data_IF_202969791544
#
_entry.id   IF_202969791544
#
_cell.length_a   1.000
_cell.length_b   1.000
_cell.length_c   1.000
_cell.angle_alpha   90.00
_cell.angle_beta   90.00
_cell.angle_gamma   90.00
#
_symmetry.space_group_name_H-M   'P 1'
#
loop_
_entity.id
_entity.type
_entity.pdbx_description
1 polymer ?
#
# COMPACT_ATOMS: atom_id res chain seq x y z
N UNK A 1 4.94 22.05 28.83
CA UNK A 1 3.91 21.62 27.96
C UNK A 1 3.59 20.02 28.15
N UNK A 2 2.54 19.40 28.88
CA UNK A 2 2.27 18.55 29.28
C UNK A 2 1.68 17.37 28.30
N UNK A 3 2.44 16.28 28.08
CA UNK A 3 1.25 15.19 27.11
C UNK A 3 0.33 14.18 27.99
N UNK A 4 -0.94 15.03 27.67
CA UNK A 4 -2.05 14.27 27.78
C UNK A 4 -2.20 13.04 27.15
N UNK A 5 -1.80 12.42 26.43
CA UNK A 5 -1.45 10.97 26.32
C UNK A 5 -0.55 10.49 26.01
N UNK A 6 0.23 9.57 26.70
CA UNK A 6 1.92 9.49 26.84
C UNK A 6 1.87 8.30 26.10
N UNK A 7 2.73 8.05 25.66
CA UNK A 7 2.71 6.48 24.24
C UNK A 7 3.28 5.21 25.08
N UNK A 8 3.16 4.26 24.72
CA UNK A 8 3.03 3.47 25.28
C UNK A 8 4.72 2.59 24.75
N UNK A 9 5.64 2.40 25.06
CA UNK A 9 6.91 2.39 24.69
C UNK A 9 7.08 1.07 24.49
N UNK A 10 6.61 0.33 25.03
CA UNK A 10 7.09 -1.57 25.64
C UNK A 10 6.58 -2.27 24.20
N UNK A 11 7.82 -3.10 23.67
CA UNK A 11 7.46 -3.52 22.53
C UNK A 11 6.56 -4.95 22.27
N UNK A 12 5.81 -5.21 21.55
CA UNK A 12 5.06 -6.29 21.64
C UNK A 12 5.69 -7.12 20.87
N UNK A 13 5.72 -8.40 21.69
CA UNK A 13 6.30 -9.49 20.75
C UNK A 13 5.38 -10.89 21.16
N UNK A 14 5.36 -11.83 20.52
CA UNK A 14 4.58 -13.04 21.05
C UNK A 14 5.52 -14.19 22.51
N UNK A 15 4.56 -14.32 23.21
CA UNK A 15 5.31 -14.50 24.59
C UNK A 15 6.55 -16.06 24.23
N UNK A 16 7.33 -16.13 25.11
CA UNK A 16 8.61 -17.27 24.73
C UNK A 16 9.88 -16.56 24.32
N UNK A 17 9.59 -15.53 23.36
CA UNK A 17 11.03 -14.80 22.74
C UNK A 17 11.58 -13.79 23.67
N UNK A 18 12.84 -14.18 23.99
CA UNK A 18 13.49 -13.11 24.79
C UNK A 18 13.36 -11.37 24.08
N UNK A 19 13.77 -10.58 24.67
CA UNK A 19 14.26 -9.58 24.08
C UNK A 19 15.19 -9.10 22.65
N UNK A 20 16.31 -10.53 22.85
CA UNK A 20 17.41 -10.44 22.15
C UNK A 20 17.64 -11.04 21.12
N UNK A 21 17.54 -10.73 19.67
CA UNK A 21 17.19 -11.57 18.70
C UNK A 21 18.73 -11.64 18.20
N UNK A 22 19.13 -12.90 18.25
CA UNK A 22 20.37 -13.49 17.59
C UNK A 22 20.11 -13.25 15.73
N UNK A 23 20.45 -12.18 15.22
CA UNK A 23 20.36 -11.80 13.74
C UNK A 23 21.35 -13.01 13.46
N UNK A 24 21.78 -13.50 12.16
CA UNK A 24 22.20 -14.31 11.67
C UNK A 24 23.45 -13.25 11.01
N UNK A 25 23.54 -12.03 10.88
CA UNK A 25 24.87 -11.30 10.12
C UNK A 25 24.98 -10.82 10.86
N UNK A 26 26.42 -10.44 10.68
CA UNK A 26 27.86 -10.11 11.36
C UNK A 26 28.30 -8.56 11.01
N UNK A 27 28.09 -8.43 9.12
CA UNK A 27 28.38 -7.33 8.98
C UNK A 27 27.40 -6.68 8.13
N UNK A 28 26.77 -5.18 7.56
CA UNK A 28 25.94 -4.57 7.37
C UNK A 28 25.79 -5.27 5.93
N UNK A 29 26.97 -5.31 5.15
CA UNK A 29 27.42 -6.01 3.93
C UNK A 29 26.33 -7.10 3.74
N UNK A 30 26.18 -7.85 4.65
CA UNK A 30 25.44 -9.33 4.22
C UNK A 30 24.01 -9.07 4.11
N UNK A 31 23.22 -7.47 4.29
CA UNK A 31 22.06 -7.43 4.20
C UNK A 31 21.86 -6.56 3.56
N UNK A 32 22.61 -5.32 3.09
CA UNK A 32 22.29 -4.41 2.75
C UNK A 32 22.66 -4.53 0.60
N UNK A 33 22.05 -5.04 0.13
CA UNK A 33 22.25 -5.03 -1.58
C UNK A 33 21.47 -3.71 -2.35
N UNK A 34 22.88 -3.15 -2.93
CA UNK A 34 22.82 -1.83 -3.65
C UNK A 34 22.15 -2.26 -4.59
N UNK A 35 20.66 -1.23 -4.75
CA UNK A 35 19.70 -1.46 -6.32
C UNK A 35 20.14 -0.63 -7.08
N UNK A 36 20.21 -0.58 -8.20
CA UNK A 36 19.98 0.76 -9.12
C UNK A 36 19.05 0.52 -9.84
N UNK A 37 18.42 1.86 -9.46
CA UNK A 37 17.24 1.98 -9.24
C UNK A 37 16.93 2.50 -11.08
N UNK A 38 16.04 1.43 -11.91
CA UNK A 38 15.77 2.11 -13.41
C UNK A 38 15.42 3.43 -13.31
N UNK A 39 15.41 4.18 -14.46
CA UNK A 39 14.81 5.59 -14.99
C UNK A 39 13.14 5.11 -14.48
N UNK A 40 12.63 6.25 -13.94
CA UNK A 40 11.16 6.04 -12.86
C UNK A 40 10.83 7.72 -13.10
N UNK A 41 9.59 7.59 -13.64
CA UNK A 41 8.63 8.63 -14.11
C UNK A 41 7.80 9.08 -12.29
N UNK A 42 7.40 9.87 -11.46
CA UNK A 42 6.78 9.97 -10.67
C UNK A 42 5.16 11.44 -10.69
N UNK A 43 4.18 10.64 -10.39
CA UNK A 43 2.78 11.48 -11.18
C UNK A 43 2.31 11.42 -9.60
N UNK A 44 1.47 12.65 -9.51
CA UNK A 44 0.31 12.30 -8.61
C UNK A 44 -0.97 12.60 -9.41
N UNK A 45 -1.73 11.57 -8.64
CA UNK A 45 -3.24 11.55 -9.38
C UNK A 45 -4.02 11.95 -8.34
N UNK A 46 -5.20 12.94 -8.59
CA UNK A 46 -6.10 13.21 -7.69
C UNK A 46 -7.48 12.06 -7.84
N UNK A 47 -8.28 11.50 -6.83
CA UNK A 47 -8.86 10.89 -7.22
C UNK A 47 -10.35 11.78 -6.15
N UNK A 48 -11.14 12.22 -6.41
CA UNK A 48 -12.15 12.79 -5.54
C UNK A 48 -12.81 12.10 -4.89
N UNK A 49 -14.22 12.46 -3.87
CA UNK A 49 -14.69 11.40 -3.03
C UNK A 49 -16.05 10.62 -3.81
N UNK A 50 -16.34 11.69 -4.81
CA UNK A 50 -17.22 11.01 -5.58
C UNK A 50 -16.72 9.94 -6.47
N UNK A 51 -15.87 10.76 -6.90
CA UNK A 51 -14.68 8.86 -8.13
C UNK A 51 -14.78 7.65 -7.42
N UNK A 52 -14.09 8.07 -6.30
CA UNK A 52 -13.86 6.67 -5.12
C UNK A 52 -15.18 6.01 -5.11
N UNK A 53 -15.96 6.87 -4.53
CA UNK A 53 -17.62 5.89 -4.45
C UNK A 53 -18.14 5.43 -5.55
N UNK A 54 -18.16 6.07 -6.64
CA UNK A 54 -18.60 5.21 -7.98
C UNK A 54 -17.93 3.83 -8.21
N UNK A 55 -16.13 3.64 -7.66
CA UNK A 55 -15.45 2.67 -7.72
C UNK A 55 -15.37 1.24 -6.49
N UNK A 56 -16.17 1.87 -5.75
CA UNK A 56 -17.13 0.88 -4.72
C UNK A 56 -17.60 0.47 -4.65
N UNK A 57 -18.77 1.44 -5.94
CA UNK A 57 -20.00 0.41 -5.71
C UNK A 57 -19.99 0.06 -7.13
N UNK A 58 -19.62 -0.01 -8.06
CA UNK A 58 -18.91 -0.90 -9.59
C UNK A 58 -18.38 -2.11 -8.89
N UNK A 59 -17.53 -1.88 -8.15
CA UNK A 59 -16.74 -2.85 -7.43
C UNK A 59 -17.83 -4.09 -6.54
N UNK A 60 -18.52 -3.40 -5.70
CA UNK A 60 -19.35 -4.49 -5.02
C UNK A 60 -20.66 -4.38 -5.83
N UNK A 61 -20.99 -3.91 -6.57
CA UNK A 61 -22.29 -4.77 -7.91
C UNK A 61 -21.32 -5.53 -8.97
N UNK A 62 -20.29 -5.32 -9.16
CA UNK A 62 -19.51 -6.43 -10.06
C UNK A 62 -19.40 -7.95 -9.39
N UNK A 63 -18.98 -7.68 -8.12
CA UNK A 63 -18.93 -9.03 -7.10
C UNK A 63 -20.04 -9.79 -6.03
N UNK A 64 -21.14 -8.66 -6.75
CA UNK A 64 -22.61 -9.46 -5.41
C UNK A 64 -22.51 -8.86 -4.55
N UNK A 65 -21.67 -8.32 -3.81
CA UNK A 65 -21.44 -8.00 -2.29
C UNK A 65 -21.53 -6.18 -1.86
N UNK A 66 -21.04 -6.03 -0.39
CA UNK A 66 -21.16 -4.91 -0.21
C UNK A 66 -20.20 -5.05 0.86
N UNK A 67 -19.19 -5.19 0.97
CA UNK A 67 -17.84 -5.84 1.77
C UNK A 67 -16.69 -5.34 1.25
N UNK A 68 -16.33 -4.90 -0.06
CA UNK A 68 -15.07 -4.43 -0.64
C UNK A 68 -15.04 -2.58 -0.14
N UNK A 69 -14.00 -2.58 0.73
CA UNK A 69 -14.32 -0.80 0.69
C UNK A 69 -12.87 0.11 -0.24
N UNK A 70 -13.61 1.47 -0.15
CA UNK A 70 -13.06 2.44 -0.95
C UNK A 70 -11.51 2.04 -1.58
N UNK A 71 -10.87 2.09 -0.37
CA UNK A 71 -9.57 1.84 -0.71
C UNK A 71 -9.02 0.42 -1.36
N UNK A 72 -9.92 -0.73 -1.27
CA UNK A 72 -9.26 -1.77 -2.00
C UNK A 72 -10.19 -1.82 -3.51
N UNK A 73 -11.27 -1.13 -3.57
CA UNK A 73 -11.41 -0.86 -5.20
C UNK A 73 -10.63 0.35 -5.46
N UNK A 74 -10.37 1.12 -5.24
CA UNK A 74 -9.20 2.07 -5.76
C UNK A 74 -8.13 1.41 -6.34
N UNK A 75 -7.55 0.29 -5.11
CA UNK A 75 -6.72 -0.54 -5.14
C UNK A 75 -6.53 -1.25 -6.27
N UNK A 76 -7.12 -2.06 -6.53
CA UNK A 76 -7.45 -3.41 -7.07
C UNK A 76 -7.77 -2.20 -9.17
N UNK A 77 -8.76 -1.00 -8.91
CA UNK A 77 -8.61 0.04 -10.30
C UNK A 77 -7.35 0.11 -10.79
N UNK A 78 -6.22 0.88 -9.80
CA UNK A 78 -4.76 1.43 -10.21
C UNK A 78 -4.17 -0.38 -10.41
N UNK A 79 -4.18 -0.64 -9.83
CA UNK A 79 -3.44 -2.65 -10.40
C UNK A 79 -3.79 -2.78 -11.48
N UNK A 80 -4.86 -3.04 -12.16
CA UNK A 80 -5.60 -3.29 -13.29
C UNK A 80 -4.63 -2.45 -14.44
N UNK A 81 -5.22 -0.80 -14.32
CA UNK A 81 -4.71 0.19 -15.08
C UNK A 81 -3.34 -0.06 -15.27
N UNK A 82 -2.22 -0.17 -14.02
CA UNK A 82 -0.49 -0.16 -14.14
C UNK A 82 -0.51 -1.66 -14.98
N UNK A 83 -1.04 -2.91 -14.38
CA UNK A 83 -0.86 -4.00 -15.30
C UNK A 83 -1.42 -3.94 -16.67
N UNK A 84 -2.70 -3.09 -17.25
CA UNK A 84 -2.41 -2.95 -19.08
C UNK A 84 -1.56 -1.70 -19.36
N UNK A 85 -1.09 -0.85 -18.61
CA UNK A 85 -0.10 0.33 -19.34
C UNK A 85 1.29 -0.25 -19.85
N UNK A 86 2.17 -1.62 -18.99
CA UNK A 86 3.10 -2.45 -18.72
C UNK A 86 2.94 -3.18 -19.95
N UNK A 87 1.44 -3.25 -20.48
CA UNK A 87 1.48 -4.56 -21.40
C UNK A 87 2.64 -6.00 -21.46
N UNK A 88 2.32 -6.28 -20.12
CA UNK A 88 3.05 -7.89 -19.91
C UNK A 88 2.16 -9.14 -20.98
N UNK A 89 3.24 -9.67 -20.74
CA UNK A 89 3.16 -11.08 -21.43
C UNK A 89 1.65 -12.01 -20.94
N UNK A 90 0.80 -12.19 -21.05
CA UNK A 90 -0.24 -12.77 -20.70
C UNK A 90 0.17 -13.78 -19.15
N UNK A 91 0.80 -14.53 -19.52
CA UNK A 91 1.20 -15.08 -18.12
C UNK A 91 2.19 -14.47 -17.47
N UNK A 92 2.58 -13.44 -17.19
CA UNK A 92 3.10 -12.56 -16.15
C UNK A 92 2.32 -12.82 -15.31
N UNK A 93 3.11 -13.40 -13.90
CA UNK A 93 2.78 -13.24 -12.62
C UNK A 93 2.71 -11.50 -12.37
N UNK A 94 1.51 -11.33 -11.61
CA UNK A 94 1.52 -9.67 -11.36
C UNK A 94 0.59 -9.60 -9.93
N UNK A 95 1.00 -9.01 -8.84
CA UNK A 95 0.64 -8.93 -7.55
C UNK A 95 -0.04 -7.42 -7.32
N UNK A 96 -0.94 -7.00 -5.90
CA UNK A 96 -0.95 -6.21 -5.48
C UNK A 96 -0.49 -5.92 -4.38
N UNK A 97 0.33 -5.45 -3.37
CA UNK A 97 0.70 -5.14 -2.04
C UNK A 97 0.00 -4.37 -1.06
N UNK A 98 -0.86 -4.75 -0.10
CA UNK A 98 -1.61 -3.38 0.49
C UNK A 98 -0.75 -3.65 2.09
N UNK A 99 0.01 -2.36 2.79
CA UNK A 99 0.16 -2.29 4.04
C UNK A 99 -0.73 -2.31 5.35
N UNK A 100 -1.06 -3.20 5.71
CA UNK A 100 -1.98 -3.43 6.85
C UNK A 100 -1.46 -3.32 8.28
N UNK A 101 -2.10 -2.23 8.88
CA UNK A 101 -1.99 -1.92 10.06
C UNK A 101 -2.48 -3.24 11.14
N UNK A 102 -1.60 -3.84 11.75
CA UNK A 102 -1.73 -4.84 12.89
C UNK A 102 -2.33 -4.69 14.09
N UNK A 103 -2.56 -2.91 14.67
CA UNK A 103 -2.72 -3.14 16.00
C UNK A 103 -4.07 -3.70 16.21
N UNK A 104 -4.70 -3.26 15.60
CA UNK A 104 -6.37 -3.57 15.70
C UNK A 104 -6.80 -5.16 15.69
N UNK A 105 -5.79 -5.80 14.94
CA UNK A 105 -5.96 -7.15 14.35
C UNK A 105 -5.36 -8.42 15.72
N UNK A 106 -4.71 -7.42 16.61
CA UNK A 106 -4.15 -8.67 17.18
C UNK A 106 -5.27 -8.80 18.60
N UNK A 107 -5.17 -9.84 19.29
CA UNK A 107 -5.81 -10.45 20.27
C UNK A 107 -5.07 -10.80 21.57
N UNK A 108 -4.96 -9.78 22.21
CA UNK A 108 -5.84 -8.71 22.02
C UNK A 108 -5.30 -7.54 21.90
N UNK A 109 -6.09 -6.45 21.09
CA UNK A 109 -5.68 -5.40 20.78
C UNK A 109 -3.97 -4.60 21.30
N UNK A 110 -3.58 -3.75 20.37
CA UNK A 110 -2.64 -3.52 20.96
C UNK A 110 -3.30 -2.13 21.50
N UNK A 111 -2.89 -1.23 22.53
CA UNK A 111 -3.20 -0.22 22.99
C UNK A 111 -3.14 1.09 21.79
N UNK A 112 -4.13 2.04 21.58
CA UNK A 112 -4.08 3.20 20.59
C UNK A 112 -2.96 3.98 20.78
N UNK A 113 -2.24 3.89 21.65
CA UNK A 113 -1.12 4.77 22.11
C UNK A 113 0.54 4.00 21.81
N UNK A 114 0.07 2.69 21.15
CA UNK A 114 1.55 2.01 21.50
C UNK A 114 2.26 2.65 20.35
N UNK A 115 3.49 2.64 20.76
CA UNK A 115 4.37 3.71 20.25
C UNK A 115 5.23 2.22 19.27
N UNK A 116 4.97 1.94 18.24
CA UNK A 116 5.93 1.34 17.88
C UNK A 116 5.39 0.55 16.03
N UNK A 117 6.85 -0.08 15.38
CA UNK A 117 5.84 -0.71 14.17
C UNK A 117 5.15 -1.65 14.35
N UNK A 118 4.16 -2.12 13.92
CA UNK A 118 2.97 -3.00 13.75
C UNK A 118 2.23 -2.91 12.34
N UNK A 119 3.26 -3.57 11.65
CA UNK A 119 2.79 -2.78 10.32
C UNK A 119 3.25 -4.34 9.31
N UNK A 120 2.33 -5.08 8.26
CA UNK A 120 2.57 -6.22 7.60
C UNK A 120 1.87 -5.84 6.30
N UNK A 121 2.65 -7.17 5.34
CA UNK A 121 1.59 -6.20 4.11
C UNK A 121 0.99 -7.76 3.57
N UNK A 122 -0.15 -7.64 3.35
CA UNK A 122 -0.85 -8.83 2.26
C UNK A 122 -0.75 -8.70 0.50
N UNK A 123 -0.81 -9.28 0.37
CA UNK A 123 -0.84 -9.74 -1.46
C UNK A 123 -1.64 -10.31 -2.16
N UNK A 124 -2.36 -9.88 -3.01
CA UNK A 124 -3.03 -10.56 -3.90
C UNK A 124 -2.55 -11.20 -5.09
N UNK A 125 -2.61 -11.85 -5.69
CA UNK A 125 -1.54 -12.33 -6.67
C UNK A 125 -2.27 -12.95 -8.14
N UNK A 126 -2.29 -13.24 -9.18
CA UNK A 126 -2.76 -13.38 -10.91
C UNK A 126 -1.97 -13.60 -11.53
N UNK A 127 -2.24 -13.66 -12.73
CA UNK A 127 -1.63 -13.63 -14.05
C UNK A 127 -2.09 -12.16 -15.03
N UNK A 128 -1.24 -11.86 -15.73
CA UNK A 128 -1.64 -10.49 -16.12
C UNK A 128 -2.97 -10.48 -17.36
N UNK A 129 -3.75 -11.61 -17.85
CA UNK A 129 -4.37 -11.68 -18.52
C UNK A 129 -5.68 -12.39 -17.68
N UNK A 130 -5.66 -13.06 -16.57
CA UNK A 130 -6.43 -12.85 -15.54
C UNK A 130 -7.23 -11.50 -14.93
N UNK A 131 -6.48 -10.88 -14.66
CA UNK A 131 -6.39 -9.40 -14.33
C UNK A 131 -7.14 -8.83 -14.89
N UNK A 132 -7.15 -8.68 -16.32
CA UNK A 132 -7.51 -7.40 -17.52
C UNK A 132 -8.74 -8.63 -17.90
N UNK A 133 -8.81 -9.80 -18.14
CA UNK A 133 -10.15 -10.40 -18.37
C UNK A 133 -11.37 -10.43 -17.52
N UNK A 134 -10.93 -10.23 -16.59
CA UNK A 134 -12.11 -9.93 -15.41
C UNK A 134 -11.97 -8.96 -15.06
N UNK A 135 -13.45 -8.43 -14.59
CA UNK A 135 -14.07 -7.12 -13.91
C UNK A 135 -13.20 -6.40 -12.71
N UNK A 136 -13.63 -5.40 -12.46
CA UNK A 136 -12.92 -4.54 -11.27
C UNK A 136 -13.12 -5.41 -10.07
N UNK A 137 -14.59 -5.74 -9.59
CA UNK A 137 -14.83 -6.42 -8.53
C UNK A 137 -14.25 -7.60 -8.78
N UNK A 138 -13.85 -8.58 -9.38
CA UNK A 138 -13.24 -9.67 -8.88
C UNK A 138 -11.93 -9.06 -8.54
N UNK A 139 -10.91 -8.61 -8.84
CA UNK A 139 -9.90 -7.99 -8.92
C UNK A 139 -9.86 -7.63 -7.53
N UNK A 140 -10.76 -6.44 -7.00
CA UNK A 140 -10.93 -5.73 -5.38
C UNK A 140 -11.64 -7.03 -4.59
N UNK A 141 -12.09 -7.74 -5.32
CA UNK A 141 -12.61 -9.13 -4.21
C UNK A 141 -11.08 -9.73 -3.34
N UNK A 142 -10.23 -10.46 -4.41
CA UNK A 142 -9.13 -10.66 -4.49
C UNK A 142 -8.23 -9.81 -3.26
N UNK A 143 -8.03 -8.95 -3.52
CA UNK A 143 -7.42 -7.77 -2.50
C UNK A 143 -8.52 -7.72 -1.08
N UNK A 144 -10.13 -7.87 -0.97
CA UNK A 144 -10.72 -8.23 0.01
C UNK A 144 -10.48 -9.96 0.73
N UNK A 145 -10.27 -10.82 0.43
CA UNK A 145 -9.95 -11.58 0.62
C UNK A 145 -8.72 -11.67 1.16
N UNK A 146 -7.64 -10.96 0.61
CA UNK A 146 -5.97 -10.93 1.22
C UNK A 146 -6.10 -10.14 2.52
N UNK A 147 -7.04 -9.23 2.82
CA UNK A 147 -7.24 -7.98 4.28
C UNK A 147 -7.91 -8.81 5.00
N UNK A 148 -9.39 -9.71 4.64
CA UNK A 148 -9.91 -10.05 5.49
C UNK A 148 -9.36 -11.93 6.34
N UNK A 149 -8.52 -12.43 5.36
CA UNK A 149 -7.78 -13.75 6.02
C UNK A 149 -6.56 -13.19 6.70
N UNK A 150 -6.09 -11.77 6.51
CA UNK A 150 -5.19 -10.74 7.55
C UNK A 150 -5.07 -11.30 8.95
N UNK A 151 -5.59 -12.34 9.43
CA UNK A 151 -6.14 -12.19 11.15
C UNK A 151 -5.28 -12.28 12.02
N UNK A 152 -4.88 -12.39 13.34
CA UNK A 152 -4.00 -12.92 14.45
C UNK A 152 -3.46 -13.58 14.43
N UNK A 153 -4.15 -14.85 13.98
CA UNK A 153 -2.97 -15.89 13.86
C UNK A 153 -1.92 -15.71 12.63
N UNK A 154 -2.66 -15.29 11.24
CA UNK A 154 -1.34 -14.88 10.42
C UNK A 154 -0.34 -13.63 11.00
N UNK A 155 -0.49 -12.72 11.95
CA UNK A 155 0.54 -11.98 12.27
C UNK A 155 0.89 -12.42 12.69
N UNK A 156 0.79 -13.48 14.03
CA UNK A 156 2.03 -13.89 14.74
C UNK A 156 2.54 -15.03 14.72
N UNK A 157 1.82 -16.25 13.57
CA UNK A 157 2.47 -16.88 12.64
C UNK A 157 3.76 -16.39 11.85
N UNK A 158 3.31 -15.20 11.16
CA UNK A 158 4.30 -14.48 10.58
C UNK A 158 5.58 -14.20 11.57
N UNK A 159 5.13 -13.53 12.64
CA UNK A 159 6.15 -13.06 13.94
C UNK A 159 7.25 -14.05 14.11
N UNK A 160 6.59 -15.47 14.37
CA UNK A 160 6.91 -16.31 15.30
C UNK A 160 7.86 -17.36 14.27
N UNK A 161 7.83 -17.42 12.99
CA UNK A 161 8.36 -17.26 12.12
C UNK A 161 9.48 -17.01 11.64
N UNK A 162 9.13 -15.58 11.73
CA UNK A 162 10.91 -14.93 11.79
C UNK A 162 11.55 -14.60 12.91
N UNK A 163 11.04 -14.80 13.97
CA UNK A 163 11.80 -15.49 15.46
C UNK A 163 13.01 -16.72 15.13
N UNK A 164 12.11 -17.98 14.74
CA UNK A 164 12.82 -18.94 14.54
C UNK A 164 13.40 -18.95 13.56
N UNK A 165 13.96 -17.85 12.31
CA UNK A 165 14.97 -17.98 11.24
C UNK A 165 14.91 -16.79 10.82
N UNK A 166 14.90 -15.28 11.99
CA UNK A 166 15.25 -13.71 11.10
C UNK A 166 16.43 -13.57 9.81
N UNK A 167 15.61 -12.92 9.52
CA UNK A 167 15.90 -12.08 8.30
C UNK A 167 15.85 -10.60 7.87
N UNK A 168 16.58 -10.21 6.89
CA UNK A 168 16.04 -8.28 6.86
C UNK A 168 15.76 -8.58 5.23
N UNK A 169 14.72 -7.80 5.16
CA UNK A 169 14.10 -7.24 3.52
C UNK A 169 14.83 -6.71 2.73
N UNK A 170 15.76 -6.92 2.12
CA UNK A 170 15.91 -6.78 1.09
C UNK A 170 15.30 -5.72 0.02
N UNK A 171 15.99 -4.66 -0.47
CA UNK A 171 14.89 -3.79 -1.05
C UNK A 171 14.81 -4.43 -2.23
N UNK A 172 15.90 -4.81 -2.89
CA UNK A 172 15.37 -5.02 -4.62
C UNK A 172 14.53 -6.48 -4.73
N UNK A 173 14.67 -7.39 -3.55
CA UNK A 173 13.54 -8.41 -3.47
C UNK A 173 12.32 -8.12 -3.17
N UNK A 174 11.82 -6.92 -2.55
CA UNK A 174 11.09 -6.62 -1.72
C UNK A 174 9.63 -5.76 -2.61
N UNK A 175 10.40 -5.25 -3.76
CA UNK A 175 9.64 -4.41 -5.13
C UNK A 175 10.01 -5.21 -6.27
N UNK A 176 8.62 -6.04 -6.08
CA UNK A 176 8.74 -6.69 -7.43
C UNK A 176 8.27 -5.70 -8.85
N UNK A 177 8.89 -5.92 -9.59
CA UNK A 177 8.64 -4.91 -10.98
C UNK A 177 7.29 -5.22 -11.47
N UNK A 178 7.33 -6.40 -11.55
CA UNK A 178 5.95 -6.77 -12.06
C UNK A 178 4.60 -6.61 -11.07
N UNK A 179 4.95 -5.91 -10.34
CA UNK A 179 3.67 -5.63 -9.20
C UNK A 179 3.20 -4.26 -8.95
N UNK A 180 2.28 -4.32 -7.88
CA UNK A 180 2.27 -2.56 -7.54
C UNK A 180 2.65 -2.69 -5.80
N UNK A 181 2.76 -1.57 -5.28
CA UNK A 181 2.69 -2.20 -3.90
C UNK A 181 2.09 -0.58 -3.22
N UNK A 182 1.04 -0.43 -2.46
CA UNK A 182 0.08 0.15 -1.53
C UNK A 182 1.12 0.66 -0.67
N UNK A 183 1.81 1.78 -0.34
CA UNK A 183 2.31 2.35 1.05
C UNK A 183 1.43 3.78 1.30
N UNK A 184 1.86 3.89 2.78
CA UNK A 184 0.75 5.26 3.49
C UNK A 184 -0.51 4.97 3.68
N UNK A 185 -1.48 5.91 4.11
CA UNK A 185 -3.06 5.48 3.94
C UNK A 185 -3.21 6.52 4.01
N UNK A 186 -4.73 7.00 3.34
CA UNK A 186 -5.75 7.95 3.17
C UNK A 186 -6.00 8.84 4.42
N UNK A 187 -6.31 7.62 5.53
CA UNK A 187 -6.71 7.85 6.37
C UNK A 187 -6.31 8.75 7.77
N UNK A 188 -4.70 8.68 7.33
CA UNK A 188 -3.67 9.57 8.16
C UNK A 188 -4.07 11.43 8.21
N UNK A 189 -4.63 11.81 9.31
CA UNK A 189 -4.67 13.37 9.07
C UNK A 189 -3.31 14.32 8.92
N UNK A 190 -2.90 13.95 7.71
CA UNK A 190 -1.42 14.30 6.96
C UNK A 190 -1.37 16.29 6.91
N UNK A 191 -2.99 16.67 6.99
CA UNK A 191 -3.00 17.87 6.16
C UNK A 191 -3.36 19.08 7.87
N UNK A 192 -3.78 18.15 8.87
CA UNK A 192 -3.83 19.35 10.08
C UNK A 192 -2.30 19.40 10.60
N UNK A 193 -1.53 18.90 10.04
CA UNK A 193 0.00 19.44 10.16
C UNK A 193 0.47 20.60 10.40
N UNK A 194 0.09 21.77 10.88
CA UNK A 194 0.85 22.80 10.40
C UNK A 194 1.82 23.61 11.19
N UNK A 195 2.52 24.52 10.57
CA UNK A 195 3.99 25.10 11.42
C UNK A 195 3.47 26.71 11.37
N UNK A 196 2.37 26.97 11.35
CA UNK A 196 2.64 28.45 11.23
C UNK A 196 2.76 29.09 9.46
N UNK A 197 2.80 28.22 8.73
CA UNK A 197 3.46 28.20 6.86
C UNK A 197 1.39 28.50 6.69
N UNK A 198 0.28 27.76 6.88
CA UNK A 198 -0.48 27.57 6.54
C UNK A 198 -0.85 26.53 6.51
N UNK A 199 -2.19 25.46 5.86
CA UNK A 199 -2.41 24.06 5.31
C UNK A 199 -1.29 23.70 4.17
N UNK A 200 -1.24 22.97 4.47
CA UNK A 200 0.18 22.55 3.12
C UNK A 200 -0.55 21.99 1.52
N UNK A 201 0.17 22.33 0.59
CA UNK A 201 -0.57 22.15 -0.89
C UNK A 201 -0.51 20.70 -1.24
N UNK A 202 0.52 19.92 -0.67
CA UNK A 202 0.50 18.59 -1.36
C UNK A 202 1.58 18.01 -0.53
N UNK A 203 1.18 16.38 -0.57
CA UNK A 203 2.00 15.79 0.64
C UNK A 203 2.71 14.71 -0.54
N UNK A 204 4.30 14.85 -0.50
CA UNK A 204 5.06 13.35 -1.11
C UNK A 204 6.12 12.92 -0.63
N UNK A 205 6.05 11.85 -0.64
CA UNK A 205 7.04 10.81 0.08
C UNK A 205 8.46 10.83 0.15
N UNK A 206 8.97 12.41 -0.79
CA UNK A 206 10.06 12.42 -1.34
C UNK A 206 11.17 11.41 -1.24
N UNK A 207 12.68 11.41 -1.70
CA UNK A 207 13.57 10.88 -2.85
C UNK A 207 13.73 9.25 -2.27
N UNK A 208 13.58 8.91 -1.60
CA UNK A 208 13.85 7.66 -1.12
C UNK A 208 13.23 6.43 -1.06
N UNK A 209 11.85 6.71 -1.78
CA UNK A 209 10.70 5.76 -1.93
C UNK A 209 10.25 5.39 -3.21
N UNK A 210 11.27 5.50 -4.08
CA UNK A 210 10.73 5.55 -5.46
C UNK A 210 10.93 3.93 -6.08
N UNK A 211 10.31 3.38 -6.63
CA UNK A 211 10.49 1.72 -6.88
C UNK A 211 9.43 1.57 -8.03
N UNK A 212 9.68 0.85 -8.90
CA UNK A 212 8.62 0.48 -10.21
C UNK A 212 7.28 -0.03 -9.64
N UNK A 213 6.08 0.67 -10.10
CA UNK A 213 5.12 0.32 -9.14
C UNK A 213 4.93 0.39 -7.71
N UNK A 214 5.36 1.24 -6.74
CA UNK A 214 4.80 2.13 -6.06
C UNK A 214 3.92 2.65 -6.03
N UNK A 215 3.14 3.28 -5.36
CA UNK A 215 2.19 3.70 -5.02
C UNK A 215 1.82 4.06 -3.46
N UNK A 216 2.14 5.44 -3.69
CA UNK A 216 1.91 6.19 -1.86
C UNK A 216 0.34 7.16 -2.02
N UNK A 217 -0.30 6.58 -1.32
CA UNK A 217 -1.86 7.07 -0.98
C UNK A 217 -1.86 8.00 0.28
N UNK A 218 -2.45 8.88 0.28
CA UNK A 218 -2.31 10.34 1.00
C UNK A 218 -3.79 10.60 0.97
N UNK A 219 -4.35 11.50 2.10
CA UNK A 219 -5.68 12.35 2.03
C UNK A 219 -5.64 13.53 1.09
N UNK A 220 -6.42 13.62 0.21
CA UNK A 220 -7.14 14.52 -1.21
C UNK A 220 -6.93 16.07 0.20
N UNK A 221 -6.61 17.02 -0.54
CA UNK A 221 -6.22 17.80 0.64
C UNK A 221 -7.54 18.72 1.11
N UNK A 222 -8.33 18.31 0.24
CA UNK A 222 -10.24 18.87 0.28
C UNK A 222 -10.45 17.87 1.39
N UNK A 223 -10.19 16.45 1.76
CA UNK A 223 -11.16 15.98 2.63
C UNK A 223 -11.99 15.16 2.40
N UNK A 224 -12.60 14.78 2.92
CA UNK A 224 -14.26 14.25 2.30
C UNK A 224 -14.08 12.66 2.15
N UNK A 225 -12.99 12.10 1.88
CA UNK A 225 -12.55 10.92 1.37
C UNK A 225 -11.97 10.89 0.00
N UNK A 226 -12.02 12.31 -0.08
CA UNK A 226 -10.62 12.14 -1.36
C UNK A 226 -9.10 11.58 -1.09
N UNK A 227 -8.40 11.40 -2.35
CA UNK A 227 -7.52 10.20 -1.77
C UNK A 227 -6.11 10.90 -3.31
N UNK A 228 -5.21 11.18 -2.69
CA UNK A 228 -4.80 11.55 -3.97
C UNK A 228 -3.35 10.04 -3.99
N UNK A 229 -2.74 10.03 -5.01
CA UNK A 229 -1.86 8.54 -5.29
C UNK A 229 -0.50 9.06 -6.01
N UNK A 230 0.58 8.92 -5.76
CA UNK A 230 1.93 9.32 -6.03
C UNK A 230 2.52 7.71 -6.41
N UNK A 231 2.23 7.78 -7.93
CA UNK A 231 2.88 6.59 -8.34
C UNK A 231 3.86 6.83 -9.77
N UNK A 232 4.55 5.75 -9.30
CA UNK A 232 6.28 5.72 -9.63
C UNK A 232 5.95 4.51 -10.44
N UNK A 233 6.34 4.63 -12.20
CA UNK A 233 6.93 3.74 -13.02
C UNK A 233 7.41 4.18 -14.15
N UNK A 234 8.28 3.19 -14.94
CA UNK A 234 8.96 3.27 -16.11
C UNK A 234 8.67 4.67 -17.10
N UNK A 235 9.05 5.08 -17.83
CA UNK A 235 8.55 6.04 -18.57
C UNK A 235 7.33 6.38 -19.54
N UNK A 236 7.72 4.66 -20.00
CA UNK A 236 7.10 4.05 -21.19
C UNK A 236 5.51 3.98 -20.39
N UNK A 237 5.42 2.88 -19.29
CA UNK A 237 4.55 2.79 -18.59
C UNK A 237 3.49 3.78 -18.26
N UNK A 238 4.23 4.63 -17.32
CA UNK A 238 3.39 6.31 -17.05
C UNK A 238 3.12 6.83 -18.01
N UNK A 239 3.49 6.74 -19.37
CA UNK A 239 3.01 7.81 -20.68
C UNK A 239 1.71 6.49 -21.34
N UNK A 240 1.72 5.31 -21.16
CA UNK A 240 0.50 4.28 -21.72
C UNK A 240 -0.26 4.72 -20.18
N UNK A 241 -0.05 4.51 -18.92
CA UNK A 241 -1.02 5.01 -18.16
C UNK A 241 -1.94 6.49 -18.16
N UNK A 242 -0.92 7.47 -18.87
CA UNK A 242 -1.32 8.89 -18.52
C UNK A 242 -2.64 8.98 -20.26
N UNK A 243 -2.09 7.74 -20.55
CA UNK A 243 -3.14 8.15 -22.08
C UNK A 243 -4.11 7.37 -21.89
N UNK A 244 -4.65 6.04 -20.86
CA UNK A 244 -5.67 5.52 -21.04
C UNK A 244 -6.85 6.51 -20.62
N UNK A 245 -7.76 6.07 -21.11
CA UNK A 245 -8.93 6.81 -21.15
C UNK A 245 -9.82 6.26 -19.96
N UNK A 246 -9.78 5.01 -19.48
CA UNK A 246 -10.40 4.52 -18.22
C UNK A 246 -10.25 4.83 -17.70
N UNK A 247 -8.58 4.97 -17.15
CA UNK A 247 -8.32 5.62 -16.04
C UNK A 247 -8.03 6.96 -15.65
N UNK A 248 -7.50 7.90 -16.60
CA UNK A 248 -8.02 9.08 -16.57
C UNK A 248 -9.22 9.61 -16.07
N UNK A 249 -10.28 9.09 -16.69
CA UNK A 249 -11.86 9.47 -16.62
C UNK A 249 -12.28 9.26 -15.59
N UNK A 250 -11.67 8.48 -14.12
CA UNK A 250 -12.19 8.23 -12.88
C UNK A 250 -10.58 9.62 -12.28
N UNK A 251 -9.78 9.83 -12.57
CA UNK A 251 -8.61 10.87 -12.44
C UNK A 251 -9.26 12.22 -12.39
N UNK A 252 -9.65 12.78 -10.78
CA UNK A 252 -10.27 14.15 -11.03
C UNK A 252 -9.47 15.36 -11.03
N UNK A 253 -10.10 16.28 -12.75
CA UNK A 253 -9.59 17.50 -12.77
C UNK A 253 -8.69 18.07 -11.90
N UNK A 254 -7.51 18.78 -12.07
CA UNK A 254 -6.29 19.33 -11.02
C UNK A 254 -7.30 20.14 -9.57
N UNK A 255 -7.20 19.82 -8.92
CA UNK A 255 -6.96 20.35 -7.71
C UNK A 255 -5.66 21.42 -7.12
N UNK A 256 -4.94 21.87 -8.03
CA UNK A 256 -3.65 22.34 -7.89
C UNK A 256 -3.50 23.30 -8.64
#
# INVERSE_FOLDING_TARGET
MKISRPPVLEKWFPEGHGPLLNLPFTNQDEFITRFEAPELLERMFHFSAKSIAKLKERANTESNTIEISSFQSLSAFVWRSITKARRFPNETVTGCRLAINNRSRLEPALPLDYFGNSIQTVRAVTTASELLDHNLGWAAWKLHQAVVNHTDKQVRGFVNGWLDSPFIYQIAQLFDPQSVMFGSSPRFNMYENEFGLGKALMLRSGYAHKFDGKVSSYPGREGGGSVDLEICLPPSSMKALESDEEFMSVVSADVF
#
